data_IF_203680693913
#
_entry.id   IF_203680693913
#
_cell.length_a   1.000
_cell.length_b   1.000
_cell.length_c   1.000
_cell.angle_alpha   90.00
_cell.angle_beta   90.00
_cell.angle_gamma   90.00
#
_symmetry.space_group_name_H-M   'P 1'
#
loop_
_entity.id
_entity.type
_entity.pdbx_description
1 polymer ?
#
# COMPACT_ATOMS: atom_id res chain seq x y z
N UNK A 1 -11.83 -6.15 -22.08
CA UNK A 1 -10.49 -5.48 -22.37
C UNK A 1 -10.74 -3.69 -22.51
N UNK A 2 -11.01 -2.94 -22.60
CA UNK A 2 -10.62 -1.60 -23.54
C UNK A 2 -9.67 -0.76 -23.14
N UNK A 3 -8.81 0.10 -24.27
CA UNK A 3 -7.68 0.37 -23.98
C UNK A 3 -7.93 1.82 -23.83
N UNK A 4 -7.46 3.07 -23.28
CA UNK A 4 -8.28 4.23 -23.54
C UNK A 4 -6.17 5.34 -23.25
N UNK A 5 -6.43 6.43 -23.90
CA UNK A 5 -4.97 7.11 -24.14
C UNK A 5 -4.65 8.17 -22.72
N UNK A 6 -4.02 8.18 -22.18
CA UNK A 6 -3.18 8.93 -21.53
C UNK A 6 -3.17 10.44 -22.16
N UNK A 7 -3.56 11.52 -21.12
CA UNK A 7 -3.03 12.83 -22.00
C UNK A 7 -1.32 12.69 -22.85
N UNK A 8 -0.72 12.12 -22.16
CA UNK A 8 0.79 11.60 -22.44
C UNK A 8 0.48 10.62 -24.07
N UNK A 9 -0.52 10.83 -24.57
CA UNK A 9 -0.96 9.63 -26.02
C UNK A 9 -0.51 8.20 -25.33
N UNK A 10 -0.05 8.03 -23.92
CA UNK A 10 -0.06 6.62 -23.70
C UNK A 10 -1.40 5.38 -23.48
N UNK A 11 -0.72 4.44 -24.10
CA UNK A 11 -2.13 3.24 -23.76
C UNK A 11 -1.95 2.77 -22.27
N UNK A 12 -3.43 2.69 -21.80
CA UNK A 12 -3.80 2.34 -20.49
C UNK A 12 -4.97 1.79 -20.37
N UNK A 13 -5.09 0.24 -19.87
CA UNK A 13 -6.46 0.12 -19.75
C UNK A 13 -7.55 0.67 -18.66
N UNK A 14 -8.59 1.05 -19.18
CA UNK A 14 -9.86 1.66 -18.77
C UNK A 14 -10.24 0.72 -17.53
N UNK A 15 -9.89 1.81 -16.48
CA UNK A 15 -10.19 1.32 -15.13
C UNK A 15 -11.72 1.45 -14.59
N UNK A 16 -12.26 2.26 -15.42
CA UNK A 16 -14.09 2.66 -15.43
C UNK A 16 -14.51 1.07 -15.69
N UNK A 17 -14.23 0.43 -16.49
CA UNK A 17 -14.46 -1.15 -16.98
C UNK A 17 -14.37 -2.02 -15.83
N UNK A 18 -14.98 -2.71 -15.89
CA UNK A 18 -15.32 -3.83 -14.48
C UNK A 18 -13.69 -4.87 -15.36
N UNK A 19 -12.77 -5.19 -13.90
CA UNK A 19 -11.51 -5.89 -13.82
C UNK A 19 -11.61 -7.23 -15.19
N UNK A 20 -10.53 -7.51 -15.78
CA UNK A 20 -10.94 -8.74 -16.76
C UNK A 20 -10.60 -10.03 -15.76
N UNK A 21 -11.33 -10.49 -15.11
CA UNK A 21 -11.31 -11.68 -14.20
C UNK A 21 -11.19 -12.73 -15.23
N UNK A 22 -11.29 -13.16 -16.38
CA UNK A 22 -11.17 -13.83 -17.44
C UNK A 22 -9.72 -14.32 -17.93
N UNK A 23 -8.99 -13.06 -18.20
CA UNK A 23 -7.99 -12.88 -18.13
C UNK A 23 -6.96 -13.17 -17.17
N UNK A 24 -7.11 -12.73 -16.05
CA UNK A 24 -6.84 -13.29 -14.23
C UNK A 24 -6.31 -14.81 -13.88
N UNK A 25 -7.78 -15.80 -14.38
CA UNK A 25 -8.09 -16.96 -14.22
C UNK A 25 -6.64 -17.61 -15.01
N UNK A 26 -6.91 -17.32 -16.68
CA UNK A 26 -6.25 -17.95 -17.50
C UNK A 26 -4.75 -18.03 -17.07
N UNK A 27 -4.19 -16.76 -16.32
CA UNK A 27 -2.86 -16.98 -15.67
C UNK A 27 -2.65 -17.24 -14.65
N UNK A 28 -3.65 -17.51 -13.80
CA UNK A 28 -3.59 -17.90 -12.15
C UNK A 28 -2.34 -19.17 -11.75
N UNK A 29 -2.53 -19.84 -12.65
CA UNK A 29 -0.97 -21.20 -13.18
C UNK A 29 0.04 -20.92 -13.23
N UNK A 30 0.31 -19.96 -13.70
CA UNK A 30 1.53 -19.29 -14.38
C UNK A 30 2.21 -18.34 -13.51
N UNK A 31 1.38 -17.85 -12.16
CA UNK A 31 1.84 -17.14 -10.77
C UNK A 31 3.37 -17.80 -10.53
N UNK A 32 3.72 -17.16 -9.81
CA UNK A 32 5.07 -18.06 -9.04
C UNK A 32 4.06 -18.04 -7.79
N UNK A 33 4.79 -19.14 -6.79
CA UNK A 33 4.36 -19.54 -5.44
C UNK A 33 4.38 -17.96 -4.56
N UNK A 34 3.45 -17.77 -4.07
CA UNK A 34 3.20 -16.63 -3.25
C UNK A 34 4.25 -16.82 -2.20
N UNK A 35 5.15 -15.65 -2.19
CA UNK A 35 6.08 -15.43 -1.27
C UNK A 35 5.50 -15.46 0.16
N UNK A 36 5.48 -15.96 0.95
CA UNK A 36 5.68 -15.72 2.37
C UNK A 36 6.60 -14.26 2.88
N UNK A 37 5.96 -13.76 3.64
CA UNK A 37 6.55 -12.36 3.73
C UNK A 37 7.63 -12.83 5.06
N UNK A 38 8.95 -12.64 4.42
CA UNK A 38 10.13 -13.10 5.56
C UNK A 38 9.77 -12.20 6.89
N UNK A 39 10.21 -12.91 7.78
CA UNK A 39 10.30 -11.96 9.32
C UNK A 39 11.14 -10.83 9.02
N UNK A 40 10.77 -9.83 9.43
CA UNK A 40 11.31 -8.26 9.54
C UNK A 40 12.46 -8.49 10.39
N UNK A 41 14.06 -8.25 10.52
CA UNK A 41 14.80 -7.62 11.51
C UNK A 41 14.27 -7.27 12.21
N UNK A 42 14.85 -6.60 13.33
CA UNK A 42 14.72 -6.22 15.11
C UNK A 42 14.47 -4.53 14.26
N UNK A 43 15.39 -4.10 13.42
CA UNK A 43 15.83 -2.95 12.77
C UNK A 43 14.50 -1.99 11.83
N UNK A 44 14.07 -3.31 11.12
CA UNK A 44 12.61 -2.90 10.49
C UNK A 44 11.80 -2.70 11.15
N UNK A 45 11.40 -3.77 12.30
CA UNK A 45 10.30 -3.60 13.19
C UNK A 45 10.39 -2.52 14.08
N UNK A 46 11.44 -1.67 14.29
CA UNK A 46 11.73 -0.83 14.48
C UNK A 46 11.49 0.82 14.34
N UNK A 47 12.25 0.90 13.13
CA UNK A 47 11.80 1.33 12.34
C UNK A 47 9.91 2.04 12.01
N UNK A 48 9.62 0.51 11.72
CA UNK A 48 8.80 0.55 11.71
C UNK A 48 7.28 1.30 12.49
N UNK A 49 7.75 0.75 13.27
CA UNK A 49 6.93 1.31 14.77
C UNK A 49 6.90 3.39 14.59
N UNK A 50 8.36 3.12 14.92
CA UNK A 50 8.95 4.92 14.55
C UNK A 50 8.36 5.60 13.62
N UNK A 51 7.40 4.87 12.36
CA UNK A 51 7.01 5.58 11.62
C UNK A 51 5.71 5.65 11.91
N UNK A 52 4.83 4.83 12.02
CA UNK A 52 3.43 4.82 12.69
C UNK A 52 3.12 5.69 14.05
N UNK A 53 4.43 5.91 14.65
CA UNK A 53 4.24 6.73 15.89
C UNK A 53 4.25 8.19 15.24
N UNK A 54 4.93 8.66 14.54
CA UNK A 54 5.22 10.01 13.54
C UNK A 54 3.96 10.01 12.93
N UNK A 55 3.71 9.58 12.36
CA UNK A 55 2.21 9.30 11.48
C UNK A 55 0.92 10.22 12.14
N UNK A 56 0.73 9.07 13.47
CA UNK A 56 0.14 9.71 14.63
C UNK A 56 0.14 10.96 14.93
N UNK A 57 1.41 11.24 15.37
CA UNK A 57 1.99 12.78 15.70
C UNK A 57 1.51 13.83 15.09
N UNK A 58 1.55 13.73 13.64
CA UNK A 58 1.61 14.64 12.16
C UNK A 58 -0.30 14.53 12.26
N UNK A 59 -0.73 14.13 12.64
CA UNK A 59 -2.56 13.83 12.67
C UNK A 59 -2.99 12.69 12.13
N UNK A 60 -2.43 11.67 11.29
CA UNK A 60 -2.81 10.55 10.75
C UNK A 60 -3.32 9.70 11.93
N UNK A 61 -3.93 9.84 13.06
CA UNK A 61 -4.52 9.45 13.90
C UNK A 61 -4.90 7.89 14.32
N UNK A 62 -5.28 7.61 12.81
CA UNK A 62 -5.73 6.42 12.47
C UNK A 62 -4.64 5.40 12.11
N UNK A 63 -3.74 5.64 11.62
CA UNK A 63 -2.85 4.89 11.47
C UNK A 63 -2.26 3.89 11.86
N UNK A 64 -2.02 2.26 11.99
CA UNK A 64 -2.11 1.33 12.73
C UNK A 64 -0.72 1.13 13.05
N UNK A 65 -0.22 0.08 14.10
CA UNK A 65 1.06 -0.61 14.23
C UNK A 65 1.33 -1.30 13.24
N UNK A 66 2.61 -1.76 12.70
CA UNK A 66 2.97 -2.51 11.65
C UNK A 66 2.73 -4.11 12.92
N UNK A 67 2.60 -5.17 11.93
CA UNK A 67 2.91 -6.57 12.41
C UNK A 67 3.92 -7.03 12.79
N UNK A 68 3.86 -7.40 13.87
CA UNK A 68 5.37 -7.55 15.01
C UNK A 68 6.48 -8.71 14.53
N UNK A 69 6.01 -9.31 13.46
CA UNK A 69 6.25 -10.30 12.91
C UNK A 69 7.35 -9.52 11.58
N UNK A 70 6.22 -9.48 11.04
CA UNK A 70 6.59 -8.43 9.06
C UNK A 70 7.36 -7.13 9.00
N UNK A 71 6.46 -6.74 10.05
CA UNK A 71 6.44 -5.06 9.96
C UNK A 71 5.91 -4.55 8.82
N UNK A 72 4.87 -5.15 8.58
CA UNK A 72 3.95 -4.30 7.46
C UNK A 72 2.77 -4.18 8.52
N UNK A 73 2.34 -3.06 7.80
CA UNK A 73 1.29 -2.31 7.91
C UNK A 73 -0.74 -2.83 7.42
N UNK A 74 -1.40 -3.46 8.30
CA UNK A 74 -2.36 -4.13 7.78
C UNK A 74 -3.27 -2.99 7.04
N UNK A 75 -3.78 -2.57 5.72
CA UNK A 75 -4.69 -1.70 5.38
C UNK A 75 -6.32 -1.73 5.90
N UNK A 76 -6.68 -3.61 6.07
CA UNK A 76 -7.61 -3.62 6.76
C UNK A 76 -7.77 -3.18 8.13
N UNK A 77 -6.87 -3.13 9.11
CA UNK A 77 -7.05 -2.33 10.41
C UNK A 77 -6.78 -0.68 10.26
N UNK A 78 -7.49 -0.44 11.77
CA UNK A 78 -7.51 0.93 11.96
C UNK A 78 -8.10 2.07 11.44
N UNK A 79 -8.05 2.56 9.87
CA UNK A 79 -8.17 3.31 8.99
C UNK A 79 -9.68 2.53 8.33
N UNK A 80 -10.23 3.48 7.88
CA UNK A 80 -11.65 3.60 6.32
C UNK A 80 -10.98 2.90 5.16
N UNK A 81 -11.73 2.46 4.51
CA UNK A 81 -11.45 2.11 2.93
C UNK A 81 -10.35 3.33 2.37
N UNK A 82 -11.27 4.64 2.53
CA UNK A 82 -11.39 6.24 1.96
C UNK A 82 -10.32 6.77 2.60
N UNK A 83 -9.86 6.35 3.68
CA UNK A 83 -8.81 7.28 4.65
C UNK A 83 -7.56 6.91 3.99
N UNK A 84 -7.26 4.99 3.89
CA UNK A 84 -6.20 4.28 3.27
C UNK A 84 -6.13 5.10 1.33
N UNK A 85 -6.85 4.84 0.85
CA UNK A 85 -7.34 5.48 -0.58
C UNK A 85 -6.81 6.89 -0.50
N UNK A 86 -7.21 7.92 0.60
CA UNK A 86 -6.58 9.36 0.55
C UNK A 86 -5.30 9.64 0.84
N UNK A 87 -4.66 8.87 1.78
CA UNK A 87 -3.71 8.65 2.71
C UNK A 87 -2.61 9.72 1.98
N UNK A 88 -2.18 9.13 0.96
CA UNK A 88 -1.15 9.97 0.42
C UNK A 88 -1.04 11.19 -0.85
N UNK A 89 -2.29 11.77 -0.55
CA UNK A 89 -2.54 12.63 -1.11
C UNK A 89 -2.85 13.68 0.44
N UNK A 90 -3.78 13.02 0.87
CA UNK A 90 -3.96 14.13 2.27
C UNK A 90 -2.85 14.30 3.53
N UNK A 91 -2.02 13.71 3.28
CA UNK A 91 -1.28 13.51 4.46
C UNK A 91 0.35 13.50 3.86
N UNK A 92 0.53 13.47 2.73
CA UNK A 92 1.51 13.94 1.87
C UNK A 92 3.20 14.19 2.68
N UNK A 93 2.65 15.50 3.18
CA UNK A 93 4.01 16.29 4.40
C UNK A 93 4.23 14.91 5.34
N UNK A 94 3.31 14.62 5.75
CA UNK A 94 3.14 13.39 7.32
C UNK A 94 4.32 12.34 6.63
N UNK A 95 4.01 11.87 5.83
CA UNK A 95 4.58 11.08 5.04
C UNK A 95 6.12 11.23 4.67
N UNK A 96 6.19 11.81 4.19
CA UNK A 96 7.57 12.65 3.31
C UNK A 96 8.14 13.19 5.42
N UNK A 97 7.93 13.62 6.30
CA UNK A 97 8.14 14.15 7.00
C UNK A 97 8.69 12.87 8.43
N UNK A 98 7.68 11.95 8.15
CA UNK A 98 7.67 10.93 8.80
C UNK A 98 8.56 9.36 8.56
N UNK A 99 9.26 9.64 7.31
CA UNK A 99 10.49 8.47 6.74
C UNK A 99 11.07 8.05 7.20
N UNK A 100 11.07 6.48 7.47
CA UNK A 100 12.60 6.35 8.24
C UNK A 100 14.09 6.61 7.40
N UNK A 101 15.07 6.44 7.60
CA UNK A 101 16.21 6.83 8.00
C UNK A 101 17.09 5.82 7.41
N UNK A 102 16.85 6.09 5.83
CA UNK A 102 17.29 4.63 4.97
C UNK A 102 19.46 4.41 5.48
#
# INVERSE_FOLDING_TARGET
>A
MTIVRTDSGMPREDKSKPRNEVAHEACESMLPPRRSPDPASPGQLAAARQQSECLRAEGVSWYPDPDPVTAEVDETEGGTPEQWSSLKRDYVEALRKCRPAR
#
